data_IF_998585647343
#
_entry.id   IF_998585647343
#
_cell.length_a   1.000
_cell.length_b   1.000
_cell.length_c   1.000
_cell.angle_alpha   90.00
_cell.angle_beta   90.00
_cell.angle_gamma   90.00
#
_symmetry.space_group_name_H-M   'P 1'
#
loop_
_entity.id
_entity.type
_entity.pdbx_description
1 polymer ?
#
# COMPACT_ATOMS: atom_id res chain seq x y z
N UNK A 1 6.38 -14.92 -7.42
CA UNK A 1 5.97 -13.81 -7.58
C UNK A 1 7.31 -12.87 -7.71
N UNK A 2 7.63 -11.84 -8.48
CA UNK A 2 8.82 -11.02 -8.54
C UNK A 2 8.33 -9.08 -8.13
N UNK A 3 8.58 -9.46 -6.52
CA UNK A 3 8.34 -7.82 -5.89
C UNK A 3 9.36 -7.35 -6.27
N UNK A 4 9.77 -5.73 -6.41
CA UNK A 4 11.32 -5.24 -6.85
C UNK A 4 10.72 -4.49 -6.05
N UNK A 5 12.17 -4.14 -5.09
CA UNK A 5 11.68 -3.29 -3.96
C UNK A 5 13.22 -2.16 -4.18
N UNK A 6 12.80 -0.81 -4.11
CA UNK A 6 13.62 0.38 -4.45
C UNK A 6 13.59 0.96 -3.46
N UNK A 7 14.81 1.56 -2.69
CA UNK A 7 14.33 2.75 -2.42
C UNK A 7 16.25 3.76 -2.45
N UNK A 8 15.79 4.70 -2.48
CA UNK A 8 16.74 5.62 -3.05
C UNK A 8 17.20 5.18 -3.98
N UNK A 9 17.37 4.67 -5.48
CA UNK A 9 17.62 3.75 -6.20
C UNK A 9 18.33 2.87 -6.16
N UNK A 10 18.26 2.50 -5.17
CA UNK A 10 19.07 1.09 -4.53
C UNK A 10 18.05 0.00 -4.85
N UNK A 11 18.57 -1.14 -5.18
CA UNK A 11 17.58 -2.33 -5.20
C UNK A 11 18.04 -3.04 -3.41
N UNK A 12 16.65 -3.04 -2.71
CA UNK A 12 16.87 -3.52 -1.07
C UNK A 12 16.06 -5.29 -1.08
N UNK A 13 16.57 -5.66 -0.06
CA UNK A 13 15.76 -7.35 0.20
C UNK A 13 14.43 -6.65 0.72
N UNK A 14 12.94 -7.21 0.32
CA UNK A 14 11.83 -7.22 0.71
C UNK A 14 11.73 -7.36 1.79
N UNK A 15 12.51 -8.42 2.59
CA UNK A 15 12.35 -8.55 4.18
C UNK A 15 12.96 -7.31 4.51
N UNK A 16 13.61 -6.10 4.06
CA UNK A 16 14.13 -5.16 4.81
C UNK A 16 12.76 -3.87 4.88
N UNK A 17 11.50 -4.28 3.90
CA UNK A 17 10.59 -3.24 3.84
C UNK A 17 9.20 -3.55 4.49
N UNK A 18 9.21 -2.92 5.50
CA UNK A 18 7.57 -3.50 6.14
C UNK A 18 6.69 -1.80 6.27
N UNK A 19 5.49 -2.21 6.49
CA UNK A 19 4.55 -1.23 7.34
C UNK A 19 4.00 -1.71 8.46
N UNK A 20 4.78 -0.04 9.34
CA UNK A 20 4.64 -0.45 10.86
C UNK A 20 3.18 -0.41 10.93
N UNK A 21 2.58 -1.42 11.88
CA UNK A 21 1.12 -2.00 12.29
C UNK A 21 0.10 -0.77 12.86
N UNK A 22 1.33 0.01 13.46
CA UNK A 22 0.37 1.13 14.24
C UNK A 22 0.74 2.52 13.51
N UNK A 23 -0.71 3.45 13.48
CA UNK A 23 -0.52 4.69 12.76
C UNK A 23 -0.43 5.22 13.94
N UNK A 24 -0.62 5.40 14.52
CA UNK A 24 -0.55 6.16 15.44
C UNK A 24 1.10 6.75 15.86
N UNK A 25 0.93 8.63 16.22
CA UNK A 25 1.93 8.75 16.57
C UNK A 25 3.19 8.99 15.38
N UNK A 26 2.90 8.27 13.71
CA UNK A 26 3.64 8.36 13.01
C UNK A 26 4.50 9.54 12.40
N UNK A 27 4.17 10.81 12.72
CA UNK A 27 4.90 12.51 12.86
C UNK A 27 6.06 12.58 13.50
N UNK A 28 5.32 12.05 15.03
CA UNK A 28 6.49 12.41 16.48
C UNK A 28 7.46 11.16 15.99
N UNK A 29 7.33 9.90 15.89
CA UNK A 29 8.57 8.93 15.75
C UNK A 29 9.51 9.06 14.65
N UNK A 30 9.39 10.02 13.65
CA UNK A 30 10.08 10.29 12.90
C UNK A 30 11.18 11.69 12.39
N UNK A 31 11.31 11.73 14.04
CA UNK A 31 11.98 13.14 14.19
C UNK A 31 13.20 13.04 14.10
N UNK A 32 14.26 13.25 12.96
CA UNK A 32 15.60 13.27 13.08
C UNK A 32 15.83 11.64 12.14
N UNK A 33 15.00 11.29 11.31
CA UNK A 33 14.99 10.02 10.61
C UNK A 33 14.49 10.91 9.00
N UNK A 34 16.38 10.23 7.99
CA UNK A 34 16.07 10.76 6.93
C UNK A 34 14.77 10.27 6.38
N UNK A 35 13.89 11.30 5.28
CA UNK A 35 13.04 10.59 4.41
C UNK A 35 13.23 10.30 3.23
N UNK A 36 12.94 9.04 2.87
CA UNK A 36 13.49 8.14 1.75
C UNK A 36 12.20 7.76 0.71
N UNK A 37 12.58 7.90 -0.27
CA UNK A 37 11.90 7.87 -1.59
C UNK A 37 11.92 6.39 -2.29
N UNK A 38 10.80 5.28 -2.08
CA UNK A 38 10.62 4.22 -2.09
C UNK A 38 9.69 3.82 -3.61
N UNK A 39 10.23 2.68 -4.08
CA UNK A 39 9.09 1.91 -5.52
C UNK A 39 9.31 0.64 -5.00
N UNK A 40 8.22 0.04 -5.36
CA UNK A 40 7.94 -1.38 -5.28
C UNK A 40 7.06 -1.56 -6.49
N UNK A 41 7.69 -2.29 -7.02
CA UNK A 41 7.32 -2.62 -8.53
C UNK A 41 6.84 -4.75 -8.56
N UNK A 42 5.97 -4.38 -8.86
CA UNK A 42 4.92 -6.16 -9.55
C UNK A 42 4.17 -6.29 -10.16
N UNK A 43 4.43 -7.84 -10.91
CA UNK A 43 2.93 -7.89 -12.15
C UNK A 43 1.56 -7.35 -11.27
N UNK A 44 0.93 -6.94 -12.55
CA UNK A 44 -0.36 -6.49 -12.15
C UNK A 44 -1.40 -7.12 -11.50
N UNK A 45 -1.74 -8.50 -12.18
CA UNK A 45 -2.64 -9.90 -11.34
C UNK A 45 -2.07 -10.26 -10.51
N UNK A 46 -1.14 -9.90 -10.35
CA UNK A 46 0.11 -10.86 -8.82
C UNK A 46 -0.25 -9.78 -7.45
N UNK A 47 -0.76 -8.15 -8.15
CA UNK A 47 -1.31 -7.30 -6.94
C UNK A 47 -2.42 -7.28 -6.90
N UNK A 48 -3.25 -7.47 -7.83
CA UNK A 48 -4.71 -7.30 -7.96
C UNK A 48 -5.29 -9.17 -7.00
N UNK A 49 -4.15 -9.68 -6.82
CA UNK A 49 -4.56 -11.44 -5.99
C UNK A 49 -4.62 -11.09 -4.55
N UNK A 50 -2.75 -10.47 -4.31
CA UNK A 50 -2.75 -9.75 -3.10
C UNK A 50 -4.06 -9.21 -2.32
N UNK A 51 -4.36 -8.48 -2.91
CA UNK A 51 -5.40 -7.01 -2.69
C UNK A 51 -6.68 -7.52 -2.45
N UNK A 52 -6.83 -8.69 -3.00
CA UNK A 52 -8.17 -9.26 -3.27
C UNK A 52 -9.39 -9.42 -2.01
N UNK A 53 -8.71 -10.26 -1.15
CA UNK A 53 -9.85 -10.41 -0.20
C UNK A 53 -10.10 -8.99 0.90
N UNK A 54 -8.82 -7.95 1.08
CA UNK A 54 -9.10 -6.64 1.48
C UNK A 54 -10.05 -5.71 1.09
N UNK A 55 -9.94 -5.75 -0.66
CA UNK A 55 -10.87 -4.86 -0.98
C UNK A 55 -12.05 -5.62 -0.73
N UNK A 56 -12.66 -7.03 -0.92
CA UNK A 56 -14.13 -7.59 -0.83
C UNK A 56 -14.29 -7.18 0.49
N UNK A 57 -13.62 -7.15 2.29
CA UNK A 57 -13.58 -6.95 2.68
C UNK A 57 -14.07 -5.79 2.83
N UNK A 58 -13.89 -5.06 2.62
CA UNK A 58 -13.64 -3.04 2.09
C UNK A 58 -15.22 -2.57 1.67
N UNK A 59 -15.37 -3.54 0.67
CA UNK A 59 -16.71 -3.44 -0.33
C UNK A 59 -18.21 -3.75 0.92
N UNK A 60 -17.37 -4.91 1.22
CA UNK A 60 -19.11 -5.12 2.62
C UNK A 60 -18.88 -4.47 3.32
N UNK A 61 -17.86 -3.43 3.85
CA UNK A 61 -17.78 -2.71 4.42
C UNK A 61 -19.00 -1.20 4.22
N UNK A 62 -18.73 -0.63 3.20
CA UNK A 62 -18.71 0.24 2.44
C UNK A 62 -20.21 0.23 1.92
N UNK A 63 -21.24 -1.34 1.91
CA UNK A 63 -22.10 -1.45 1.40
C UNK A 63 -23.56 -1.61 2.79
N UNK A 64 -22.70 -1.61 3.90
CA UNK A 64 -23.21 -1.62 5.37
C UNK A 64 -23.50 -0.16 5.67
N UNK A 65 -22.56 0.58 5.85
CA UNK A 65 -22.28 2.33 6.73
C UNK A 65 -23.37 2.95 5.49
N UNK A 66 -23.89 3.18 4.29
CA UNK A 66 -24.50 3.99 3.93
C UNK A 66 -24.82 4.89 3.17
N UNK A 67 -23.47 5.70 4.10
CA UNK A 67 -23.20 7.31 4.26
C UNK A 67 -23.12 8.05 3.04
N UNK A 68 -24.34 8.94 2.69
CA UNK A 68 -24.37 9.55 1.29
C UNK A 68 -23.03 10.99 1.24
N UNK A 69 -22.38 10.86 2.24
CA UNK A 69 -21.74 12.21 2.34
C UNK A 69 -20.16 11.49 2.61
N UNK A 70 -19.15 11.95 2.01
CA UNK A 70 -17.69 11.51 2.12
C UNK A 70 -16.69 12.00 0.72
N UNK A 71 -15.58 11.15 0.65
CA UNK A 71 -14.91 11.49 -0.24
C UNK A 71 -15.13 10.82 -1.42
N UNK A 72 -14.53 11.74 -3.11
CA UNK A 72 -15.35 11.56 -4.45
C UNK A 72 -15.03 10.10 -4.71
N UNK A 73 -13.82 9.67 -4.42
CA UNK A 73 -13.92 8.26 -4.81
C UNK A 73 -14.86 7.33 -4.21
N UNK A 74 -15.23 7.51 -2.85
CA UNK A 74 -16.12 6.33 -2.29
C UNK A 74 -17.88 6.60 -2.74
N UNK A 75 -18.02 8.23 -3.19
CA UNK A 75 -19.08 8.32 -3.76
C UNK A 75 -19.45 8.16 -5.38
N UNK A 76 -18.41 8.12 -5.50
CA UNK A 76 -18.26 7.03 -7.10
C UNK A 76 -18.59 5.93 -6.82
N UNK A 77 -18.22 5.10 -6.08
CA UNK A 77 -18.03 3.76 -6.10
C UNK A 77 -19.46 3.11 -6.18
N UNK A 78 -19.89 4.34 -4.93
CA UNK A 78 -21.48 4.32 -4.07
C UNK A 78 -22.36 4.22 -5.68
N UNK A 79 -22.39 5.16 -6.71
CA UNK A 79 -22.99 5.56 -7.76
C UNK A 79 -23.18 4.05 -8.66
N UNK A 80 -21.96 3.28 -8.59
CA UNK A 80 -21.98 2.21 -9.48
C UNK A 80 -22.24 1.40 -8.84
N UNK A 81 -22.91 0.97 -7.58
CA UNK A 81 -23.54 0.00 -6.87
C UNK A 81 -22.10 -0.66 -6.60
N UNK A 82 -21.38 -0.53 -5.78
CA UNK A 82 -20.17 -1.29 -5.01
C UNK A 82 -19.55 -2.25 -6.21
N UNK A 83 -19.19 -1.40 -7.39
CA UNK A 83 -18.54 -3.06 -7.83
C UNK A 83 -17.28 -3.65 -7.44
N UNK A 84 -17.23 -4.91 -8.26
CA UNK A 84 -16.17 -6.03 -7.64
C UNK A 84 -14.68 -5.18 -8.20
N UNK A 85 -13.73 -5.85 -7.39
CA UNK A 85 -12.00 -5.76 -7.53
C UNK A 85 -12.12 -5.76 -9.23
N UNK A 86 -12.56 -7.23 -10.08
CA UNK A 86 -12.69 -7.66 -10.82
C UNK A 86 -13.52 -7.05 -12.32
N UNK A 87 -13.97 -6.08 -11.43
CA UNK A 87 -15.18 -5.10 -12.33
C UNK A 87 -14.89 -3.80 -12.70
N UNK A 88 -14.08 -3.11 -11.74
CA UNK A 88 -13.19 -1.89 -11.43
C UNK A 88 -11.75 -1.99 -12.52
N UNK A 89 -10.88 -3.14 -12.23
CA UNK A 89 -9.73 -3.62 -12.96
C UNK A 89 -10.51 -3.53 -14.41
N UNK A 90 -11.41 -3.85 -15.19
CA UNK A 90 -11.96 -4.11 -16.50
C UNK A 90 -12.53 -2.66 -16.95
N UNK A 91 -13.60 -1.70 -15.85
CA UNK A 91 -14.09 -0.72 -16.77
C UNK A 91 -13.73 0.98 -16.35
N UNK A 92 -13.05 0.84 -14.99
CA UNK A 92 -12.94 1.92 -14.41
C UNK A 92 -11.39 2.20 -13.54
N UNK A 93 -10.15 1.64 -14.43
CA UNK A 93 -8.80 1.77 -12.99
C UNK A 93 -8.46 3.08 -12.21
N UNK A 94 -8.66 4.03 -12.87
CA UNK A 94 -8.72 5.02 -12.19
C UNK A 94 -9.43 5.39 -11.09
N UNK A 95 -10.85 5.05 -10.76
CA UNK A 95 -11.20 4.85 -9.98
C UNK A 95 -11.00 3.49 -8.40
N UNK A 96 -10.80 2.17 -9.61
CA UNK A 96 -9.83 1.53 -8.31
C UNK A 96 -8.63 1.74 -8.01
N UNK A 97 -7.37 2.96 -8.60
CA UNK A 97 -6.38 3.61 -8.01
C UNK A 97 -6.41 4.38 -7.21
N UNK A 98 -8.08 4.90 -7.25
CA UNK A 98 -7.89 6.29 -6.48
C UNK A 98 -8.79 5.55 -4.42
N UNK A 99 -9.38 4.18 -4.85
CA UNK A 99 -9.58 3.39 -3.56
C UNK A 99 -8.69 2.97 -2.91
N UNK A 100 -7.74 2.59 -3.53
CA UNK A 100 -6.40 2.27 -3.13
C UNK A 100 -5.60 2.94 -2.75
N UNK A 101 -5.61 4.32 -2.97
CA UNK A 101 -4.90 5.57 -2.58
C UNK A 101 -5.73 6.08 -1.20
N UNK A 102 -6.88 5.96 -1.27
CA UNK A 102 -7.90 6.18 -0.18
C UNK A 102 -8.05 5.24 1.15
N UNK A 103 -7.65 3.86 0.72
CA UNK A 103 -7.04 2.82 1.96
C UNK A 103 -5.31 2.45 1.85
N UNK A 104 -5.10 3.23 1.02
CA UNK A 104 -3.00 2.56 1.13
C UNK A 104 -2.67 1.93 1.76
N UNK A 105 -2.73 2.53 3.21
CA UNK A 105 -1.85 1.70 4.72
C UNK A 105 -2.45 0.40 4.50
N UNK A 106 -4.34 0.03 4.60
CA UNK A 106 -4.32 -1.71 4.56
C UNK A 106 -3.74 -1.93 3.55
N UNK A 107 -4.11 -1.55 2.11
CA UNK A 107 -3.41 -1.94 0.88
C UNK A 107 -1.89 -2.29 1.26
N UNK A 108 -1.44 -1.19 1.57
CA UNK A 108 0.32 -1.67 1.68
C UNK A 108 0.48 -3.07 2.47
N UNK A 109 -0.23 -3.13 3.70
CA UNK A 109 -0.14 -4.69 4.44
C UNK A 109 -0.36 -5.74 3.54
N UNK A 110 -1.15 -5.74 2.77
CA UNK A 110 -1.67 -6.59 1.78
C UNK A 110 -0.60 -7.08 1.22
N UNK A 111 0.12 -6.29 0.49
CA UNK A 111 1.25 -6.28 -0.11
C UNK A 111 2.49 -6.94 0.00
N UNK A 112 2.78 -5.96 1.43
CA UNK A 112 4.09 -6.42 1.88
C UNK A 112 4.36 -7.49 3.18
N UNK A 113 4.93 -8.26 2.76
CA UNK A 113 5.12 -9.32 3.96
C UNK A 113 5.08 -8.83 5.23
N UNK A 114 4.66 -9.49 6.26
CA UNK A 114 4.28 -9.35 7.62
C UNK A 114 6.01 -9.57 7.78
N UNK A 115 6.16 -8.59 8.39
CA UNK A 115 7.99 -8.89 9.38
C UNK A 115 7.95 -8.99 10.52
N UNK A 116 7.94 -10.26 11.57
CA UNK A 116 8.03 -10.17 12.80
C UNK A 116 9.55 -9.52 13.04
N UNK A 117 9.18 -8.39 13.93
CA UNK A 117 10.50 -7.77 14.68
C UNK A 117 11.59 -8.72 15.31
N UNK A 118 11.65 -10.57 14.95
CA UNK A 118 12.60 -10.86 15.59
C UNK A 118 13.75 -11.18 14.47
N UNK A 119 13.26 -10.98 12.96
CA UNK A 119 14.55 -10.91 11.72
C UNK A 119 16.02 -10.42 11.89
N UNK A 120 16.78 -10.40 11.44
CA UNK A 120 18.44 -10.33 11.83
C UNK A 120 18.79 -9.25 11.01
N UNK A 121 18.19 -8.18 10.25
CA UNK A 121 18.48 -7.09 9.36
C UNK A 121 18.50 -6.26 10.37
N UNK A 122 20.24 -5.86 10.23
CA UNK A 122 20.80 -4.20 10.98
C UNK A 122 19.81 -3.01 10.23
N UNK A 123 19.25 -3.24 9.07
CA UNK A 123 18.38 -1.89 8.66
C UNK A 123 17.26 -2.20 7.76
N UNK A 124 16.69 -2.03 8.67
CA UNK A 124 14.64 -1.86 7.75
C UNK A 124 14.40 -0.45 7.21
N UNK A 125 13.02 -0.43 6.44
CA UNK A 125 13.00 0.59 5.68
C UNK A 125 11.17 0.44 6.04
N UNK A 126 10.96 1.34 6.86
CA UNK A 126 9.56 1.58 7.28
C UNK A 126 8.77 2.80 6.21
N UNK A 127 7.69 2.47 5.80
CA UNK A 127 7.22 2.80 5.16
C UNK A 127 5.33 3.75 5.63
N UNK A 128 5.74 4.90 4.96
CA UNK A 128 4.92 6.36 5.41
C UNK A 128 4.02 6.74 4.82
N UNK A 129 3.54 6.38 3.83
CA UNK A 129 2.58 6.77 2.92
C UNK A 129 2.80 6.31 1.08
N UNK A 130 1.72 5.95 0.66
CA UNK A 130 1.76 5.61 -0.55
C UNK A 130 1.03 6.95 -1.60
N UNK A 131 2.10 7.49 -2.38
CA UNK A 131 1.82 8.59 -2.86
C UNK A 131 1.35 8.60 -4.26
N UNK A 132 2.03 7.92 -5.14
CA UNK A 132 1.81 7.72 -6.73
C UNK A 132 1.55 6.08 -6.83
N UNK A 133 0.44 5.50 -7.81
CA UNK A 133 0.39 4.18 -8.27
C UNK A 133 0.36 4.44 -9.39
N UNK A 134 0.90 3.54 -10.55
CA UNK A 134 1.22 3.68 -11.77
C UNK A 134 0.96 2.38 -12.19
N UNK A 135 0.97 2.43 -13.78
CA UNK A 135 0.70 0.93 -14.82
C UNK A 135 1.22 1.46 -15.54
N UNK A 136 1.98 0.50 -16.24
CA UNK A 136 2.50 0.47 -17.09
C UNK A 136 3.06 -1.23 -17.86
N UNK A 137 2.75 -1.23 -19.06
CA UNK A 137 3.16 -2.48 -19.76
C UNK A 137 2.51 -3.87 -18.51
N UNK A 138 1.38 -3.40 -17.60
CA UNK A 138 1.49 -4.91 -16.93
C UNK A 138 2.18 -4.72 -15.41
N UNK A 139 3.18 -3.78 -15.48
CA UNK A 139 3.67 -3.80 -13.91
C UNK A 139 2.69 -2.82 -13.05
N UNK A 140 2.51 -3.08 -12.03
CA UNK A 140 2.30 -1.86 -11.14
C UNK A 140 3.24 -1.42 -10.11
N UNK A 141 3.13 0.11 -10.21
CA UNK A 141 4.38 0.58 -9.41
C UNK A 141 4.17 1.22 -8.37
N UNK A 142 4.68 1.32 -7.25
CA UNK A 142 4.04 1.63 -6.07
C UNK A 142 4.82 2.62 -5.51
N UNK A 143 4.96 4.12 -5.34
CA UNK A 143 6.05 5.01 -4.75
C UNK A 143 5.47 5.42 -3.61
N UNK A 144 6.20 6.44 -2.89
CA UNK A 144 5.95 7.10 -1.30
C UNK A 144 7.37 7.20 -0.52
N UNK A 145 6.93 7.51 0.42
CA UNK A 145 7.89 7.72 1.54
C UNK A 145 8.18 6.59 2.66
N UNK A 146 9.56 6.51 3.14
CA UNK A 146 9.90 5.54 3.60
C UNK A 146 11.10 6.14 4.66
N UNK A 147 11.01 5.82 6.34
CA UNK A 147 12.06 5.94 6.73
C UNK A 147 13.13 4.93 7.54
N UNK A 148 14.75 4.99 7.25
CA UNK A 148 15.32 3.87 7.26
C UNK A 148 15.35 3.83 9.26
N UNK A 149 15.52 2.43 9.48
CA UNK A 149 15.57 2.30 10.80
C UNK A 149 16.28 1.56 11.12
N UNK A 150 17.61 2.37 11.81
CA UNK A 150 18.93 1.55 12.33
C UNK A 150 18.61 0.40 13.59
N UNK A 151 18.70 -0.79 13.69
CA UNK A 151 18.57 -1.45 14.91
C UNK A 151 19.66 -1.02 15.79
N UNK A 152 19.56 -0.95 17.05
CA UNK A 152 21.20 -1.16 17.84
C UNK A 152 21.05 -2.07 18.10
N UNK A 153 22.30 -2.96 17.58
CA UNK A 153 23.03 -4.30 17.78
C UNK A 153 22.93 -3.98 19.46
N UNK A 154 22.01 -4.94 20.06
CA UNK A 154 22.11 -5.07 22.15
C UNK A 154 23.29 -6.27 22.04
#
# INVERSE_FOLDING_TARGET
>A
MGISAIVQNSIVDRTQIFVPTFNFGQFQRWVGHDKLNYKIELNFNDFIDLISEYFENFRQAEMQDDDQEGFDELIKFKQLGWPTLDVLKKTDLDLLFRLIKFNAYDMLHSVLPYIEETKTTNTLYSIQSLEELDLDDGLISITGVCFKIERETV
#
